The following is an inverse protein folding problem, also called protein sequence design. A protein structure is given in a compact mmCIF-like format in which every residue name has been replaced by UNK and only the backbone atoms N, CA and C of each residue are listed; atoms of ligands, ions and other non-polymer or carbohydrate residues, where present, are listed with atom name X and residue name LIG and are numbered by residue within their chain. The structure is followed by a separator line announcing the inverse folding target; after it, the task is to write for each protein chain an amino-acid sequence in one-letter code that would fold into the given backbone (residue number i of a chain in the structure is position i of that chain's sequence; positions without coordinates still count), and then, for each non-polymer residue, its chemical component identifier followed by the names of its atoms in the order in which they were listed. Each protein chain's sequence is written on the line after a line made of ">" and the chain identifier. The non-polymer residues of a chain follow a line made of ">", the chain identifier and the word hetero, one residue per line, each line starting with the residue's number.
data_IF_056497888805
#
_entry.id   IF_056497888805
#
_cell.length_a   1.000
_cell.length_b   1.000
_cell.length_c   1.000
_cell.angle_alpha   90.00
_cell.angle_beta   90.00
_cell.angle_gamma   90.00
#
_symmetry.space_group_name_H-M   'P 1'
#
loop_
_entity.id
_entity.type
_entity.pdbx_description
1 polymer ?
#
# COMPACT_ATOMS: atom_id res chain seq x y z
N UNK A 1 13.01 -5.51 -6.49
CA UNK A 1 12.37 -5.03 -4.83
C UNK A 1 12.76 -4.26 -5.05
N UNK A 2 12.04 -2.63 -4.62
CA UNK A 2 12.52 -1.38 -4.51
C UNK A 2 13.42 -1.72 -3.08
N UNK A 3 14.58 -0.82 -3.32
CA UNK A 3 15.32 -0.64 -1.97
C UNK A 3 14.60 -0.10 -0.99
N UNK A 4 14.35 0.13 -0.08
CA UNK A 4 13.76 1.49 1.06
C UNK A 4 15.04 1.99 1.07
N UNK A 5 15.93 2.24 1.26
CA UNK A 5 16.63 3.08 1.02
C UNK A 5 17.07 4.46 -0.02
N UNK A 6 16.26 3.83 -1.23
CA UNK A 6 16.00 4.31 -3.03
C UNK A 6 14.51 5.07 -2.69
N UNK A 7 13.62 4.95 -1.80
CA UNK A 7 12.42 5.46 -1.85
C UNK A 7 12.45 6.90 -0.99
N UNK A 8 11.78 7.62 -1.50
CA UNK A 8 12.22 9.49 -1.38
C UNK A 8 11.03 9.36 -0.66
N UNK A 9 9.90 8.94 -0.84
CA UNK A 9 8.83 9.05 -0.48
C UNK A 9 7.73 7.92 -0.49
N UNK A 10 6.47 8.21 0.37
CA UNK A 10 5.02 6.58 0.39
C UNK A 10 4.96 5.90 0.88
N UNK A 11 4.42 4.66 0.13
CA UNK A 11 4.09 3.51 0.90
C UNK A 11 4.11 2.47 -0.17
N UNK A 12 4.48 1.75 0.22
CA UNK A 12 4.26 0.33 -0.88
C UNK A 12 3.63 -0.80 0.28
N UNK A 13 2.53 -0.81 0.01
CA UNK A 13 1.06 -1.50 0.59
C UNK A 13 0.45 -2.54 -0.02
N UNK A 14 1.11 -2.97 -1.37
CA UNK A 14 0.49 -4.12 -2.58
C UNK A 14 1.73 -4.49 -3.14
N UNK A 15 1.82 -5.59 -3.90
CA UNK A 15 2.67 -5.99 -5.05
C UNK A 15 3.22 -4.92 -5.74
N UNK A 16 3.92 -5.34 -6.04
CA UNK A 16 4.31 -4.12 -7.57
C UNK A 16 3.47 -4.88 -9.14
N UNK A 17 2.17 -4.70 -9.39
CA UNK A 17 1.96 -5.25 -10.81
C UNK A 17 3.11 -5.07 -11.78
N UNK A 18 3.92 -6.33 -12.33
CA UNK A 18 4.65 -6.16 -13.23
C UNK A 18 4.23 -6.97 -14.15
N UNK A 19 4.45 -6.58 -15.73
CA UNK A 19 4.37 -7.70 -17.26
C UNK A 19 4.93 -8.69 -16.89
N UNK A 20 4.19 -9.83 -17.50
CA UNK A 20 4.72 -11.34 -17.52
C UNK A 20 5.90 -11.49 -18.52
N UNK A 21 6.65 -10.23 -19.27
CA UNK A 21 7.83 -10.41 -19.89
C UNK A 21 8.46 -8.70 -19.70
N UNK A 22 9.63 -8.69 -19.79
CA UNK A 22 10.34 -7.86 -19.49
C UNK A 22 10.98 -7.52 -21.10
N UNK A 23 10.08 -6.20 -21.53
CA UNK A 23 10.30 -5.26 -22.85
C UNK A 23 11.18 -4.42 -23.08
N UNK A 24 12.25 -4.50 -21.96
CA UNK A 24 13.65 -3.99 -21.96
C UNK A 24 12.97 -2.01 -21.95
N UNK A 25 11.93 -1.82 -21.38
CA UNK A 25 11.28 -0.09 -21.52
C UNK A 25 11.98 0.82 -20.93
N UNK A 26 12.57 0.20 -20.09
CA UNK A 26 13.69 0.89 -18.77
C UNK A 26 14.89 1.19 -19.36
N UNK A 27 15.56 0.34 -20.20
CA UNK A 27 16.70 0.80 -20.40
C UNK A 27 16.38 1.21 -22.16
N UNK A 28 15.52 1.64 -22.23
CA UNK A 28 14.89 2.39 -23.70
C UNK A 28 14.94 3.49 -23.10
N UNK A 29 14.16 4.06 -21.86
CA UNK A 29 14.44 5.25 -21.22
C UNK A 29 15.97 5.65 -20.99
N UNK A 30 16.79 4.87 -20.50
CA UNK A 30 17.87 5.24 -20.23
C UNK A 30 18.58 5.45 -21.39
N UNK A 31 18.64 4.77 -22.54
CA UNK A 31 19.30 5.10 -23.55
C UNK A 31 18.72 6.31 -24.58
N UNK A 32 17.49 7.09 -24.19
CA UNK A 32 17.10 8.24 -24.65
C UNK A 32 17.74 9.35 -23.84
N UNK A 33 18.07 9.12 -22.65
CA UNK A 33 18.36 9.97 -21.80
C UNK A 33 17.45 11.36 -21.67
N UNK A 34 16.62 11.17 -21.69
CA UNK A 34 15.20 12.72 -21.54
C UNK A 34 14.40 12.22 -21.19
N UNK A 35 14.30 11.11 -20.06
CA UNK A 35 13.27 10.76 -18.94
C UNK A 35 13.80 10.78 -17.79
N UNK A 36 13.17 11.68 -17.39
CA UNK A 36 13.56 11.73 -15.84
C UNK A 36 12.46 11.24 -14.37
N UNK A 37 11.59 11.19 -15.30
CA UNK A 37 10.62 10.51 -13.87
C UNK A 37 9.57 9.71 -15.01
N UNK A 38 8.99 8.37 -14.14
CA UNK A 38 7.95 7.62 -14.73
C UNK A 38 7.15 7.40 -13.47
N UNK A 39 5.50 7.46 -14.05
CA UNK A 39 4.53 7.23 -12.77
C UNK A 39 3.61 6.53 -13.05
N UNK A 40 2.85 5.61 -12.45
CA UNK A 40 2.41 4.39 -12.79
C UNK A 40 0.87 4.69 -12.10
N UNK A 41 0.06 4.14 -12.20
CA UNK A 41 -1.31 3.98 -11.53
C UNK A 41 -1.52 2.38 -11.36
N UNK A 42 -2.49 2.08 -11.64
CA UNK A 42 -3.00 0.66 -11.71
C UNK A 42 -3.10 0.17 -9.92
N UNK A 43 -1.89 -0.30 -9.61
CA UNK A 43 -1.91 -0.23 -7.80
C UNK A 43 -2.43 0.39 -7.19
N UNK A 44 -3.60 0.07 -6.37
CA UNK A 44 -4.67 1.50 -5.61
C UNK A 44 -3.99 1.67 -4.33
N UNK A 45 -2.68 1.11 -3.61
CA UNK A 45 -2.52 1.27 -2.26
C UNK A 45 -0.86 1.77 -2.46
N UNK A 46 -0.75 1.50 -3.53
CA UNK A 46 0.97 2.12 -3.74
C UNK A 46 1.08 3.37 -4.08
N UNK A 47 1.87 4.41 -3.51
CA UNK A 47 2.12 5.79 -3.26
C UNK A 47 3.95 6.08 -3.28
N UNK A 48 4.29 5.11 -3.18
CA UNK A 48 6.10 5.29 -3.66
C UNK A 48 6.27 5.86 -4.63
N UNK A 49 7.52 6.92 -4.30
CA UNK A 49 8.37 7.58 -5.35
C UNK A 49 10.01 7.18 -4.69
N UNK A 50 10.51 6.50 -5.63
CA UNK A 50 12.00 6.55 -5.92
C UNK A 50 12.76 6.45 -7.00
N UNK A 51 13.80 6.36 -6.75
CA UNK A 51 15.07 6.76 -7.97
C UNK A 51 15.69 5.64 -8.03
N UNK A 52 15.77 5.45 -9.41
CA UNK A 52 16.24 4.26 -9.90
C UNK A 52 17.46 4.58 -11.31
N UNK A 53 19.07 4.67 -11.14
CA UNK A 53 19.50 4.75 -12.07
C UNK A 53 19.21 6.42 -12.70
N UNK A 54 18.78 7.36 -11.94
CA UNK A 54 18.81 8.85 -12.38
C UNK A 54 17.44 8.99 -12.98
N UNK A 55 16.40 7.98 -12.76
CA UNK A 55 14.80 7.86 -13.19
C UNK A 55 14.29 7.97 -12.20
N UNK A 56 13.00 8.83 -12.00
CA UNK A 56 11.68 8.64 -10.78
C UNK A 56 11.21 7.72 -11.22
N UNK A 57 11.16 6.67 -10.11
CA UNK A 57 9.59 5.88 -10.66
C UNK A 57 8.65 5.99 -9.23
N UNK A 58 7.47 6.33 -9.68
CA UNK A 58 6.26 6.55 -8.55
C UNK A 58 5.48 5.99 -8.82
N UNK A 59 4.55 5.69 -7.64
CA UNK A 59 2.97 5.06 -8.13
C UNK A 59 2.34 6.26 -6.99
N UNK A 60 0.74 6.35 -7.66
CA UNK A 60 -0.65 7.06 -7.64
C UNK A 60 -1.34 5.91 -7.02
N UNK A 61 -1.40 6.45 -5.97
CA UNK A 61 -3.08 5.64 -5.44
C UNK A 61 -3.94 5.96 -6.35
N UNK A 62 -5.33 5.07 -6.24
CA UNK A 62 -6.43 5.03 -6.21
C UNK A 62 -7.17 6.36 -5.58
N UNK A 63 -7.83 7.34 -6.37
CA UNK A 63 -8.29 8.75 -5.79
C UNK A 63 -10.10 8.06 -5.33
N UNK A 64 -10.54 7.02 -6.53
CA UNK A 64 -11.86 6.75 -6.46
C UNK A 64 -12.37 6.24 -5.34
N UNK A 65 -13.57 6.26 -4.98
CA UNK A 65 -14.30 5.25 -3.88
C UNK A 65 -14.47 3.83 -4.45
N UNK A 66 -15.38 3.74 -5.73
CA UNK A 66 -15.52 2.83 -6.84
C UNK A 66 -14.98 1.32 -6.44
N UNK A 67 -13.42 1.68 -6.80
CA UNK A 67 -12.35 0.38 -6.45
C UNK A 67 -11.92 -0.30 -5.10
N UNK A 68 -11.37 -1.11 -4.72
CA UNK A 68 -10.80 -1.14 -3.51
C UNK A 68 -9.43 0.61 -3.67
N UNK A 69 -8.71 0.02 -2.08
CA UNK A 69 -8.22 1.51 -1.61
C UNK A 69 -7.73 1.68 -0.06
N UNK A 70 -6.80 2.63 -0.13
CA UNK A 70 -6.71 3.12 1.43
C UNK A 70 -7.38 3.89 2.21
N UNK A 71 -8.75 3.44 2.05
CA UNK A 71 -9.65 4.34 2.49
C UNK A 71 -9.88 5.86 2.71
N UNK A 72 -9.42 6.53 3.48
CA UNK A 72 -9.37 8.08 3.12
C UNK A 72 -7.97 8.53 3.00
N UNK A 73 -7.04 7.83 2.79
CA UNK A 73 -5.61 7.91 2.34
C UNK A 73 -5.64 7.46 0.87
N UNK A 74 -6.89 7.56 -0.05
CA UNK A 74 -6.74 7.43 -1.59
C UNK A 74 -6.21 9.27 -1.32
N UNK A 75 -5.47 8.94 -2.73
CA UNK A 75 -5.42 10.53 -3.39
C UNK A 75 -5.11 10.67 -4.56
N UNK A 76 -4.91 11.85 -5.07
CA UNK A 76 -4.41 12.45 -6.22
C UNK A 76 -3.15 12.82 -6.15
N UNK A 77 -2.40 12.80 -7.30
CA UNK A 77 -0.74 13.22 -7.29
C UNK A 77 -0.55 14.71 -8.09
N UNK A 78 -0.24 15.85 -7.28
CA UNK A 78 0.06 16.57 -7.87
C UNK A 78 1.47 16.76 -8.81
N UNK A 79 1.92 17.20 -9.97
CA UNK A 79 3.12 17.71 -10.24
C UNK A 79 2.86 19.36 -10.15
N UNK A 80 4.32 19.34 -10.10
CA UNK A 80 4.52 21.47 -10.43
C UNK A 80 5.80 21.41 -11.15
N UNK A 81 5.57 21.67 -12.37
CA UNK A 81 6.93 21.76 -13.45
C UNK A 81 7.39 23.13 -13.50
N UNK A 82 8.66 23.48 -13.50
CA UNK A 82 9.11 24.78 -13.54
C UNK A 82 9.44 24.98 -14.99
N UNK A 83 9.05 25.79 -15.88
CA UNK A 83 9.38 25.90 -17.32
C UNK A 83 10.77 25.89 -17.85
N UNK A 84 11.53 26.59 -16.89
CA UNK A 84 13.02 27.28 -17.11
C UNK A 84 13.95 25.67 -16.20
N UNK A 85 13.00 24.83 -16.17
CA UNK A 85 14.03 23.30 -15.57
C UNK A 85 13.12 22.65 -14.77
N UNK A 86 12.17 21.83 -16.25
CA UNK A 86 11.50 20.79 -16.15
C UNK A 86 11.89 19.54 -15.06
N UNK A 87 13.25 19.35 -14.98
CA UNK A 87 13.41 18.12 -14.52
C UNK A 87 13.65 17.99 -12.79
N UNK A 88 13.85 19.79 -12.52
CA UNK A 88 13.48 19.91 -11.23
C UNK A 88 12.19 20.12 -10.89
N UNK A 89 11.32 19.38 -11.19
CA UNK A 89 9.60 19.17 -10.79
C UNK A 89 9.46 18.73 -9.02
N UNK A 90 8.25 18.99 -8.30
CA UNK A 90 7.96 18.67 -7.12
C UNK A 90 6.60 17.72 -7.64
N UNK A 91 6.43 16.87 -6.34
CA UNK A 91 5.25 16.04 -6.43
C UNK A 91 4.71 15.63 -4.72
N UNK A 92 3.27 15.86 -4.96
CA UNK A 92 2.79 15.41 -3.76
C UNK A 92 1.74 14.97 -4.07
N UNK A 93 1.56 13.79 -2.70
CA UNK A 93 -0.19 13.31 -2.30
C UNK A 93 -0.92 14.51 -1.97
N UNK A 94 -2.44 14.64 -2.52
CA UNK A 94 -3.42 15.20 -2.15
C UNK A 94 -4.76 14.48 -1.78
N UNK A 95 -4.42 13.90 -0.70
CA UNK A 95 -5.29 12.95 0.13
C UNK A 95 -6.77 13.46 0.25
N UNK A 96 -8.11 12.18 -0.05
CA UNK A 96 -9.00 12.27 0.42
C UNK A 96 -8.78 13.12 1.82
N UNK A 97 -8.50 12.83 2.64
CA UNK A 97 -7.91 12.92 4.01
C UNK A 97 -7.55 14.71 4.37
N UNK A 98 -6.92 15.12 3.70
CA UNK A 98 -6.56 16.75 3.42
C UNK A 98 -7.47 17.20 3.34
N UNK A 99 -8.18 17.08 1.56
CA UNK A 99 -9.13 17.90 0.72
C UNK A 99 -10.29 17.96 1.35
N UNK A 100 -11.17 16.86 2.41
CA UNK A 100 -12.10 16.53 2.88
C UNK A 100 -12.79 16.27 4.05
N UNK A 101 -11.92 15.34 4.47
CA UNK A 101 -11.42 14.62 5.95
C UNK A 101 -11.22 13.22 6.25
N UNK A 102 -11.74 13.02 7.51
CA UNK A 102 -11.53 11.68 8.38
C UNK A 102 -13.00 10.77 7.68
N UNK A 103 -14.27 11.32 7.31
CA UNK A 103 -14.94 10.40 6.72
C UNK A 103 -15.05 9.86 5.53
N UNK A 104 -14.89 8.97 5.30
CA UNK A 104 -15.13 7.91 4.21
C UNK A 104 -16.76 8.07 3.58
N UNK A 105 -16.58 8.09 2.31
CA UNK A 105 -18.35 7.84 1.59
C UNK A 105 -19.04 6.61 1.58
N UNK A 106 -17.95 5.58 1.90
CA UNK A 106 -18.17 3.92 2.07
C UNK A 106 -17.52 3.20 3.29
N UNK A 107 -18.04 3.60 4.29
CA UNK A 107 -17.34 3.29 5.58
C UNK A 107 -17.15 2.16 5.54
N UNK A 108 -18.06 1.30 5.59
CA UNK A 108 -18.34 -0.22 5.32
C UNK A 108 -17.69 -0.98 4.22
N UNK A 109 -17.53 -0.43 2.82
CA UNK A 109 -16.64 -1.17 2.13
C UNK A 109 -15.48 -0.94 2.52
N UNK A 110 -15.05 0.12 2.39
CA UNK A 110 -13.49 0.66 3.03
C UNK A 110 -13.02 -0.06 4.40
N UNK A 111 -14.05 -0.44 4.71
CA UNK A 111 -13.38 -1.13 5.85
C UNK A 111 -13.29 -2.88 5.49
N UNK A 112 -13.93 -3.37 5.11
CA UNK A 112 -13.70 -4.68 3.97
C UNK A 112 -12.36 -4.34 2.97
N UNK A 113 -12.60 -3.61 2.36
CA UNK A 113 -11.34 -3.30 1.75
C UNK A 113 -9.51 -3.27 2.42
N UNK A 114 -9.55 -3.06 3.85
CA UNK A 114 -8.69 -3.05 4.59
C UNK A 114 -8.50 -4.10 5.38
N UNK A 115 -8.92 -5.03 5.44
CA UNK A 115 -8.80 -6.48 5.64
C UNK A 115 -8.56 -7.53 4.52
N UNK A 116 -8.77 -7.13 3.43
CA UNK A 116 -8.72 -7.76 2.21
C UNK A 116 -7.47 -7.46 2.15
N UNK A 117 -6.34 -8.84 2.40
CA UNK A 117 -4.65 -8.80 1.83
C UNK A 117 -4.61 -8.26 0.35
N UNK A 118 -3.82 -7.82 0.24
CA UNK A 118 -3.01 -7.35 -1.07
C UNK A 118 -2.16 -8.11 -1.81
N UNK A 119 -1.58 -9.17 -1.17
CA UNK A 119 -0.55 -9.63 -1.61
C UNK A 119 -1.26 -11.39 -0.72
N UNK A 120 -0.52 -12.63 -1.47
CA UNK A 120 -0.69 -13.24 -1.02
C UNK A 120 0.50 -13.68 0.24
N UNK A 121 1.28 -13.09 0.71
CA UNK A 121 2.27 -12.52 1.61
C UNK A 121 1.40 -12.47 2.92
N UNK A 122 0.53 -11.17 2.65
CA UNK A 122 -0.03 -10.59 3.49
C UNK A 122 -1.15 -11.46 4.20
N UNK A 123 -1.96 -12.19 2.56
CA UNK A 123 -2.59 -13.49 3.29
C UNK A 123 -2.42 -14.12 4.02
N UNK A 124 -1.12 -14.41 3.75
CA UNK A 124 -0.32 -15.74 4.72
C UNK A 124 -0.25 -15.24 6.09
N UNK A 125 0.39 -14.37 5.99
CA UNK A 125 1.33 -13.41 7.50
C UNK A 125 -0.80 -13.22 8.04
N UNK A 126 -1.49 -12.81 7.54
CA UNK A 126 -2.71 -12.80 8.42
C UNK A 126 -3.47 -13.80 8.85
N UNK A 127 -3.57 -15.01 7.89
CA UNK A 127 -3.97 -16.41 8.30
C UNK A 127 -3.28 -16.76 9.69
N UNK A 128 -1.89 -16.63 9.36
CA UNK A 128 -1.31 -17.05 10.62
C UNK A 128 -1.46 -16.18 11.87
N UNK A 129 -1.54 -14.51 11.84
CA UNK A 129 -2.18 -14.49 13.14
C UNK A 129 -3.62 -14.53 13.59
N UNK A 130 -4.18 -14.66 12.75
CA UNK A 130 -6.13 -15.28 13.09
C UNK A 130 -5.87 -16.83 13.76
N UNK A 131 -5.02 -17.64 13.62
CA UNK A 131 -4.57 -19.14 14.06
C UNK A 131 -3.94 -18.77 15.27
N UNK A 132 -2.76 -18.40 15.43
CA UNK A 132 -2.12 -17.86 17.00
C UNK A 132 -3.37 -17.33 17.75
N UNK A 133 -4.07 -16.51 17.29
CA UNK A 133 -4.91 -15.60 18.35
C UNK A 133 -6.36 -16.72 18.87
N UNK A 134 -6.61 -17.28 17.70
CA UNK A 134 -7.55 -18.33 17.85
C UNK A 134 -6.92 -19.59 18.62
N UNK A 135 -5.73 -19.67 18.86
CA UNK A 135 -4.71 -21.00 19.10
C UNK A 135 -4.71 -20.38 20.79
N UNK A 136 -4.90 -19.28 20.96
CA UNK A 136 -4.26 -18.84 22.20
C UNK A 136 -5.72 -18.42 22.62
N UNK A 137 -6.71 -17.82 22.86
CA UNK A 137 -8.19 -18.09 22.99
C UNK A 137 -8.62 -19.59 23.62
N UNK A 138 -8.34 -20.59 22.72
CA UNK A 138 -8.85 -21.65 22.99
C UNK A 138 -7.78 -22.06 24.20
N UNK A 139 -6.75 -21.88 24.39
CA UNK A 139 -6.18 -22.54 25.50
C UNK A 139 -6.47 -21.47 26.61
N UNK A 140 -6.60 -20.07 26.65
CA UNK A 140 -7.41 -19.78 28.15
C UNK A 140 -8.47 -20.17 28.03
N UNK A 141 -9.41 -20.47 27.06
CA UNK A 141 -10.80 -20.61 27.33
C UNK A 141 -10.75 -22.29 28.52
N UNK A 142 -9.75 -23.55 27.93
CA UNK A 142 -9.31 -24.37 28.61
C UNK A 142 -8.86 -24.36 30.18
N UNK A 143 -7.83 -23.31 30.03
CA UNK A 143 -7.35 -23.46 31.24
C UNK A 143 -8.44 -22.72 32.35
N UNK A 144 -9.10 -21.39 32.16
CA UNK A 144 -10.57 -20.91 32.90
C UNK A 144 -11.35 -22.16 33.23
N UNK A 145 -12.02 -23.28 32.06
CA UNK A 145 -12.70 -24.27 32.51
C UNK A 145 -11.91 -24.88 32.99
N UNK A 146 -11.19 -25.57 33.63
CA UNK A 146 -10.08 -25.73 34.84
C UNK A 146 -10.43 -25.80 35.48
N UNK A 147 -9.89 -24.53 35.95
CA UNK A 147 -10.46 -23.64 37.16
C UNK A 147 -11.73 -23.66 37.87
N UNK A 148 -12.42 -23.38 36.88
CA UNK A 148 -13.53 -23.33 37.35
C UNK A 148 -13.94 -24.80 38.00
N UNK A 149 -13.54 -25.90 36.82
CA UNK A 149 -14.27 -27.14 37.42
C UNK A 149 -13.71 -27.29 39.04
N UNK A 150 -12.49 -26.95 38.88
CA UNK A 150 -11.44 -27.39 40.42
C UNK A 150 -12.22 -26.58 41.69
N UNK A 151 -12.54 -25.25 41.52
CA UNK A 151 -12.39 -24.70 42.08
C UNK A 151 -15.09 -25.38 42.85
N UNK A 152 -14.96 -26.20 41.85
CA UNK A 152 -16.45 -26.81 42.22
C UNK A 152 -16.58 -28.05 43.26
N UNK A 153 -15.55 -29.06 43.04
CA UNK A 153 -14.84 -29.83 43.39
C UNK A 153 -14.75 -29.47 44.89
N UNK A 154 -14.02 -28.16 45.54
CA UNK A 154 -13.92 -28.23 46.77
C UNK A 154 -15.26 -27.71 47.94
#
# INVERSE_FOLDING_TARGET
>A
MLDPEKCREGKLQEAVSIPDSDNREFESFRERNDIFAVYCGHDHKNSFVGNWLGVDLGYTPSCGFNGYGDGVDRAAREFVFYEKNPAAYETRLLTYRDLVGEQTTRPVKDFFYRLCPATKEEAAEKARRVLLLTGLACLAGKAALWVYRRNRKA
#
